data_IF_909008426893
#
_entry.id   IF_909008426893
#
_cell.length_a   1.000
_cell.length_b   1.000
_cell.length_c   1.000
_cell.angle_alpha   90.00
_cell.angle_beta   90.00
_cell.angle_gamma   90.00
#
_symmetry.space_group_name_H-M   'P 1'
#
loop_
_entity.id
_entity.type
_entity.pdbx_description
1 polymer ?
#
# COMPACT_ATOMS: atom_id res chain seq x y z
N UNK A 1 -1.36 -30.11 14.28
CA UNK A 1 -1.56 -28.88 13.36
C UNK A 1 -1.09 -27.54 14.14
N UNK A 2 -0.16 -27.26 13.04
CA UNK A 2 0.70 -26.37 13.63
C UNK A 2 -0.38 -24.52 13.76
N UNK A 3 0.56 -23.69 14.54
CA UNK A 3 -0.23 -23.01 15.21
C UNK A 3 -0.83 -21.44 14.14
N UNK A 4 0.16 -21.75 12.93
CA UNK A 4 -0.53 -20.98 11.93
C UNK A 4 -1.46 -21.47 10.84
N UNK A 5 -1.22 -22.59 11.00
CA UNK A 5 -2.69 -23.71 10.94
C UNK A 5 -4.36 -23.15 11.09
N UNK A 6 -4.29 -23.23 12.25
CA UNK A 6 -5.36 -22.90 12.61
C UNK A 6 -6.09 -20.87 12.66
N UNK A 7 -4.69 -20.18 12.46
CA UNK A 7 -5.49 -18.91 11.99
C UNK A 7 -5.65 -18.71 11.04
N UNK A 8 -4.78 -19.19 9.85
CA UNK A 8 -5.55 -19.10 8.36
C UNK A 8 -7.27 -19.70 8.21
N UNK A 9 -7.74 -20.92 8.99
CA UNK A 9 -8.59 -21.25 8.91
C UNK A 9 -9.90 -20.49 10.02
N UNK A 10 -9.23 -19.28 10.19
CA UNK A 10 -10.79 -18.53 11.24
C UNK A 10 -10.76 -17.55 10.27
N UNK A 11 -12.24 -17.60 10.29
CA UNK A 11 -13.08 -16.17 9.71
C UNK A 11 -12.75 -14.51 11.35
N UNK A 12 -11.91 -15.01 11.85
CA UNK A 12 -11.73 -13.48 12.72
C UNK A 12 -10.01 -12.70 11.60
N UNK A 13 -10.87 -11.27 11.67
CA UNK A 13 -9.95 -10.20 11.24
C UNK A 13 -8.74 -10.51 12.35
N UNK A 14 -7.39 -10.20 12.02
CA UNK A 14 -6.69 -9.94 12.71
C UNK A 14 -6.34 -8.72 13.27
N UNK A 15 -6.14 -8.43 14.70
CA UNK A 15 -6.21 -7.59 15.29
C UNK A 15 -4.58 -6.72 15.22
N UNK A 16 -5.46 -5.03 14.89
CA UNK A 16 -4.72 -4.12 14.73
C UNK A 16 -4.46 -3.01 16.10
N UNK A 17 -3.65 -2.87 16.32
CA UNK A 17 -3.67 -1.33 17.55
C UNK A 17 -4.68 -0.27 17.03
N UNK A 18 -4.90 -0.26 15.88
CA UNK A 18 -5.54 0.86 15.52
C UNK A 18 -7.01 0.71 14.53
N UNK A 19 -7.64 -0.80 15.24
CA UNK A 19 -8.63 -1.09 14.56
C UNK A 19 -9.86 -0.16 14.90
N UNK A 20 -9.88 0.44 16.23
CA UNK A 20 -10.85 1.13 16.85
C UNK A 20 -11.07 2.41 16.31
N UNK A 21 -9.68 2.79 15.27
CA UNK A 21 -9.06 4.15 15.07
C UNK A 21 -10.06 4.28 13.38
N UNK A 22 -10.45 3.16 13.24
CA UNK A 22 -10.71 2.93 11.49
C UNK A 22 -11.98 3.71 10.87
N UNK A 23 -11.52 4.69 10.31
CA UNK A 23 -13.05 5.98 9.75
C UNK A 23 -13.08 5.56 8.10
N UNK A 24 -14.13 5.95 7.56
CA UNK A 24 -14.45 5.81 6.21
C UNK A 24 -14.99 7.37 5.55
N UNK A 25 -14.08 7.11 4.60
CA UNK A 25 -14.44 8.64 3.78
C UNK A 25 -14.21 8.29 2.28
N UNK A 26 -15.62 8.89 1.75
CA UNK A 26 -15.38 8.79 0.17
C UNK A 26 -14.29 9.97 -0.33
N UNK A 27 -13.45 9.37 -1.50
CA UNK A 27 -12.90 10.16 -2.53
C UNK A 27 -12.83 10.23 -3.87
N UNK A 28 -12.63 10.93 -4.29
CA UNK A 28 -12.40 10.99 -6.30
C UNK A 28 -10.89 10.77 -6.19
N UNK A 29 -10.54 9.81 -6.88
CA UNK A 29 -9.59 9.39 -7.27
C UNK A 29 -9.11 10.55 -8.76
N UNK A 30 -7.85 11.05 -8.77
CA UNK A 30 -7.56 11.44 -9.91
C UNK A 30 -7.23 10.22 -10.80
N UNK A 31 -7.13 10.51 -12.52
CA UNK A 31 -6.25 9.96 -13.48
C UNK A 31 -5.18 10.23 -13.64
N UNK A 32 -4.56 11.04 -13.01
CA UNK A 32 -3.05 11.44 -12.98
C UNK A 32 -2.47 11.48 -14.29
N UNK A 33 -3.16 11.90 -15.57
CA UNK A 33 -2.76 12.52 -16.45
C UNK A 33 -3.33 14.11 -16.67
N UNK A 34 -2.62 14.61 -18.12
CA UNK A 34 -2.96 16.40 -18.38
C UNK A 34 -3.25 17.11 -16.87
N UNK A 35 -4.50 18.15 -16.83
CA UNK A 35 -4.59 18.68 -16.44
C UNK A 35 -5.03 18.03 -14.47
N UNK A 36 -4.79 16.84 -14.40
CA UNK A 36 -5.30 16.17 -13.39
C UNK A 36 -4.16 15.58 -13.01
N UNK A 37 -2.88 16.06 -12.67
CA UNK A 37 -1.89 15.05 -12.17
C UNK A 37 -1.53 15.85 -11.00
N UNK A 38 -0.95 15.00 -9.77
CA UNK A 38 -0.76 15.25 -8.66
C UNK A 38 0.28 15.85 -8.54
N UNK A 39 0.72 16.47 -7.35
CA UNK A 39 1.83 16.61 -6.39
C UNK A 39 3.18 15.84 -6.65
N UNK A 40 2.67 14.48 -6.85
CA UNK A 40 3.15 13.68 -6.09
C UNK A 40 4.11 12.76 -7.44
N UNK A 41 3.81 13.36 -8.55
CA UNK A 41 3.91 12.78 -9.62
C UNK A 41 5.15 13.93 -10.08
N UNK A 42 6.11 13.19 -11.01
CA UNK A 42 7.11 13.71 -11.54
C UNK A 42 8.53 13.61 -11.20
N UNK A 43 9.57 13.89 -11.47
CA UNK A 43 11.48 13.92 -11.42
C UNK A 43 11.50 14.37 -10.03
N UNK A 44 12.17 13.47 -9.00
CA UNK A 44 12.77 14.13 -7.88
C UNK A 44 12.91 15.55 -7.37
N UNK A 45 12.22 15.93 -6.65
CA UNK A 45 12.72 17.65 -6.18
C UNK A 45 12.52 17.61 -4.70
N UNK A 46 13.17 18.38 -4.51
CA UNK A 46 12.90 19.00 -2.55
C UNK A 46 11.84 18.72 -1.97
N UNK A 47 11.13 19.57 -3.20
CA UNK A 47 9.17 20.12 -2.81
C UNK A 47 8.77 18.53 -2.64
N UNK A 48 9.01 17.54 -3.77
CA UNK A 48 8.22 16.42 -3.83
C UNK A 48 8.45 15.39 -3.26
N UNK A 49 9.87 15.37 -2.93
CA UNK A 49 10.41 14.29 -1.76
C UNK A 49 10.11 14.79 -0.36
N UNK A 50 10.06 16.27 -0.03
CA UNK A 50 9.22 16.98 1.24
C UNK A 50 7.62 16.02 0.89
N UNK A 51 7.18 16.00 0.16
CA UNK A 51 5.42 15.85 -0.09
C UNK A 51 5.56 13.87 0.06
N UNK A 52 6.53 13.08 -0.37
CA UNK A 52 6.92 11.65 -0.12
C UNK A 52 7.06 11.40 1.39
N UNK A 53 8.41 11.93 1.74
CA UNK A 53 8.45 11.85 3.46
C UNK A 53 7.51 12.14 3.86
N UNK A 54 6.35 13.50 3.68
CA UNK A 54 5.38 13.70 4.59
C UNK A 54 4.55 12.68 5.09
N UNK A 55 4.21 11.46 4.01
CA UNK A 55 2.95 10.39 4.35
C UNK A 55 3.68 9.12 5.49
N UNK A 56 4.85 8.96 5.44
CA UNK A 56 5.45 8.40 6.63
C UNK A 56 6.83 8.74 7.23
N UNK A 57 7.35 9.34 6.89
CA UNK A 57 9.08 9.30 7.09
C UNK A 57 9.28 9.53 8.48
N UNK A 58 8.82 10.12 9.06
CA UNK A 58 8.97 10.28 10.95
C UNK A 58 7.56 9.82 11.83
N UNK A 59 6.88 9.26 11.19
CA UNK A 59 6.03 8.39 11.88
C UNK A 59 5.36 6.68 11.35
N UNK A 60 6.23 6.45 10.83
CA UNK A 60 5.65 5.07 9.82
C UNK A 60 5.71 3.88 11.67
N UNK A 61 7.32 4.37 11.53
CA UNK A 61 7.57 3.29 13.01
C UNK A 61 6.82 3.90 14.16
N UNK A 62 5.86 2.81 15.28
CA UNK A 62 5.27 3.32 15.88
C UNK A 62 5.31 2.86 17.09
N UNK A 63 4.89 3.67 17.74
CA UNK A 63 5.47 3.13 19.59
C UNK A 63 3.55 2.08 19.79
N UNK A 64 3.78 1.33 20.96
CA UNK A 64 1.93 0.87 21.11
C UNK A 64 2.36 0.41 23.02
N UNK A 65 1.44 0.46 23.79
CA UNK A 65 1.46 -0.03 24.88
C UNK A 65 1.78 -1.85 24.68
N UNK A 66 2.14 -2.29 25.70
CA UNK A 66 2.63 -3.56 26.44
C UNK A 66 1.46 -4.70 25.64
N UNK A 67 -0.06 -4.01 26.29
CA UNK A 67 -1.43 -4.80 26.05
C UNK A 67 -1.74 -4.96 25.00
N UNK A 68 -1.49 -4.16 24.12
CA UNK A 68 -1.74 -3.73 22.44
C UNK A 68 -0.40 -4.84 22.09
N UNK A 69 0.48 -5.04 22.03
CA UNK A 69 1.08 -5.24 22.38
C UNK A 69 1.79 -7.37 22.25
N UNK A 70 0.61 -7.41 23.15
CA UNK A 70 0.56 -8.70 23.76
C UNK A 70 -0.48 -9.31 22.81
N UNK A 71 -1.69 -8.56 22.46
CA UNK A 71 -2.45 -9.29 21.23
C UNK A 71 -2.26 -9.48 19.97
N UNK A 72 -1.26 -9.35 19.34
CA UNK A 72 -0.61 -9.26 18.16
C UNK A 72 0.02 -10.54 17.93
N UNK A 73 -0.38 -11.51 16.74
CA UNK A 73 -0.14 -12.70 16.19
C UNK A 73 1.26 -12.76 16.34
N UNK A 74 1.77 -11.95 15.41
CA UNK A 74 3.20 -11.96 15.39
C UNK A 74 3.63 -11.02 16.33
N UNK A 75 4.69 -11.53 17.22
CA UNK A 75 5.64 -10.69 18.44
C UNK A 75 6.31 -9.82 17.85
N UNK A 76 6.25 -8.70 18.77
CA UNK A 76 7.19 -7.62 18.64
C UNK A 76 8.16 -7.62 19.72
N UNK A 77 9.20 -6.91 19.67
CA UNK A 77 10.40 -6.28 20.42
C UNK A 77 9.98 -4.99 21.26
N UNK A 78 10.58 -5.09 22.70
CA UNK A 78 10.32 -3.64 23.43
C UNK A 78 10.94 -2.75 22.68
N UNK A 79 10.97 -1.49 23.29
CA UNK A 79 11.53 -0.48 22.43
C UNK A 79 12.79 0.10 23.75
N UNK A 80 13.98 0.07 23.50
CA UNK A 80 14.72 0.29 24.75
C UNK A 80 15.17 1.54 25.31
N UNK A 81 15.14 1.60 26.45
CA UNK A 81 14.59 2.77 27.38
C UNK A 81 13.14 3.25 27.72
N UNK A 82 12.35 2.53 27.09
CA UNK A 82 10.82 2.80 27.14
C UNK A 82 10.13 1.93 27.90
N UNK A 83 9.89 2.27 29.09
CA UNK A 83 9.75 0.71 29.92
C UNK A 83 7.57 0.42 29.20
N UNK A 84 7.15 -0.33 29.45
CA UNK A 84 6.31 -1.12 28.73
C UNK A 84 5.56 -0.12 27.28
N UNK A 85 6.75 -0.03 26.78
CA UNK A 85 6.21 0.37 24.84
C UNK A 85 6.76 -0.68 24.29
N UNK A 86 6.61 -1.24 22.57
CA UNK A 86 6.88 -2.01 22.23
C UNK A 86 6.60 -0.88 20.56
N UNK A 87 7.45 -1.75 19.65
CA UNK A 87 7.50 -1.57 18.06
C UNK A 87 7.04 -1.69 17.32
N UNK A 88 6.51 -1.08 16.54
CA UNK A 88 5.71 -1.87 15.48
C UNK A 88 5.38 -0.83 13.79
N UNK A 89 5.25 -0.89 13.01
CA UNK A 89 4.82 -0.62 11.91
C UNK A 89 4.00 -1.16 11.28
N UNK A 90 2.69 -0.33 10.47
CA UNK A 90 1.79 -0.51 9.96
C UNK A 90 2.27 -0.37 8.53
N UNK A 91 1.64 -1.62 8.17
CA UNK A 91 1.97 -2.39 6.76
C UNK A 91 2.08 -1.02 5.53
N UNK A 92 0.91 -0.32 5.61
CA UNK A 92 1.17 1.11 4.52
C UNK A 92 1.85 1.79 4.84
N UNK A 93 2.70 2.57 5.57
CA UNK A 93 3.67 3.17 5.50
C UNK A 93 5.09 2.31 4.76
N UNK A 94 5.38 1.26 5.43
CA UNK A 94 5.85 0.36 4.71
C UNK A 94 5.79 0.05 3.02
N UNK A 95 4.73 -0.06 2.61
CA UNK A 95 4.39 0.10 1.03
C UNK A 95 4.39 1.04 0.49
N UNK A 96 4.20 2.52 1.11
CA UNK A 96 4.43 3.81 0.69
C UNK A 96 5.64 4.32 0.97
N UNK A 97 6.53 3.60 1.89
CA UNK A 97 8.26 3.44 1.43
C UNK A 97 8.76 2.89 0.07
N UNK A 98 7.99 1.31 0.40
CA UNK A 98 8.83 1.06 -1.35
C UNK A 98 8.28 1.65 -2.39
N UNK A 99 6.97 2.27 -2.58
CA UNK A 99 6.44 2.94 -3.87
C UNK A 99 7.08 4.26 -4.15
N UNK A 100 7.68 4.78 -2.93
CA UNK A 100 8.71 5.79 -3.19
C UNK A 100 10.17 5.62 -3.66
N UNK A 101 10.60 4.38 -3.29
CA UNK A 101 11.73 3.95 -3.63
C UNK A 101 11.99 3.29 -4.71
N UNK A 102 10.61 3.08 -5.82
CA UNK A 102 10.17 2.77 -7.24
C UNK A 102 10.50 3.90 -7.70
N UNK A 103 9.36 4.64 -7.30
CA UNK A 103 9.63 5.74 -8.12
C UNK A 103 11.07 7.09 -8.10
N UNK A 104 11.95 6.54 -7.03
CA UNK A 104 12.59 7.52 -7.14
C UNK A 104 13.72 6.79 -8.04
N UNK A 105 13.73 5.45 -7.96
CA UNK A 105 14.55 4.34 -9.16
C UNK A 105 14.09 4.80 -10.58
N UNK A 106 12.63 5.04 -10.74
CA UNK A 106 12.65 5.67 -12.61
C UNK A 106 13.28 6.39 -12.77
N UNK A 107 13.77 7.30 -12.04
CA UNK A 107 14.68 8.84 -12.73
C UNK A 107 16.30 8.07 -13.07
N UNK A 108 16.61 7.04 -12.49
CA UNK A 108 17.92 7.07 -12.60
C UNK A 108 18.12 6.53 -13.92
N UNK A 109 18.83 6.86 -14.99
CA UNK A 109 19.05 6.61 -16.15
C UNK A 109 20.20 5.66 -16.68
N UNK A 110 20.17 4.39 -17.26
CA UNK A 110 20.71 3.98 -17.98
C UNK A 110 20.88 3.63 -18.94
N UNK A 111 20.49 4.23 -20.14
CA UNK A 111 20.77 4.79 -21.40
C UNK A 111 19.59 3.38 -22.08
N UNK A 112 19.14 2.78 -21.39
CA UNK A 112 18.27 1.72 -22.48
C UNK A 112 16.63 2.21 -22.41
N UNK A 113 16.11 3.31 -21.98
CA UNK A 113 14.78 3.26 -21.75
C UNK A 113 14.83 4.48 -22.42
N UNK A 114 13.50 4.05 -23.16
CA UNK A 114 12.65 5.18 -23.97
C UNK A 114 11.65 5.72 -23.04
N UNK A 115 12.07 6.97 -22.96
CA UNK A 115 10.80 7.87 -22.06
C UNK A 115 9.58 8.25 -22.82
N UNK A 116 9.36 8.02 -23.69
CA UNK A 116 7.53 8.09 -25.00
C UNK A 116 7.49 6.69 -25.14
N UNK A 117 8.23 5.83 -24.37
CA UNK A 117 6.93 4.50 -24.83
C UNK A 117 5.41 4.26 -24.66
N UNK A 118 4.61 4.04 -24.97
CA UNK A 118 3.71 3.96 -24.61
C UNK A 118 2.67 3.89 -23.21
N UNK A 119 3.51 2.41 -23.09
CA UNK A 119 3.24 1.98 -22.05
C UNK A 119 3.85 1.77 -20.55
N UNK A 120 5.42 2.17 -20.94
CA UNK A 120 6.76 2.04 -20.09
C UNK A 120 7.19 3.44 -20.23
N UNK A 121 6.56 4.48 -20.72
CA UNK A 121 7.32 5.88 -21.19
C UNK A 121 7.20 6.63 -19.60
N UNK A 122 7.79 7.44 -19.42
CA UNK A 122 7.85 8.12 -18.13
C UNK A 122 6.85 8.95 -17.65
N UNK A 123 5.38 9.54 -18.38
CA UNK A 123 4.39 9.87 -18.04
C UNK A 123 3.46 8.50 -17.81
N UNK A 124 3.59 7.64 -18.15
CA UNK A 124 2.91 6.46 -17.81
C UNK A 124 3.57 6.06 -16.60
N UNK A 125 4.67 5.87 -16.35
CA UNK A 125 4.92 5.33 -14.75
C UNK A 125 4.58 5.89 -13.67
N UNK A 126 4.53 7.58 -14.00
CA UNK A 126 4.26 8.60 -13.59
C UNK A 126 3.06 8.49 -12.88
N UNK A 127 1.52 8.49 -13.76
CA UNK A 127 0.36 8.23 -13.53
C UNK A 127 0.38 6.82 -12.84
N UNK A 128 1.11 5.61 -12.92
CA UNK A 128 0.91 4.36 -12.46
C UNK A 128 1.55 3.97 -11.34
N UNK A 129 2.49 4.90 -10.45
CA UNK A 129 2.62 4.93 -8.52
C UNK A 129 2.14 5.98 -8.02
N UNK A 130 1.15 6.90 -9.10
CA UNK A 130 0.65 7.64 -8.47
C UNK A 130 -1.02 6.72 -8.22
N UNK A 131 -1.68 6.43 -8.90
CA UNK A 131 -2.56 5.16 -8.54
C UNK A 131 -1.92 4.47 -7.64
N UNK A 132 -1.07 3.87 -7.48
CA UNK A 132 -1.32 2.47 -6.47
C UNK A 132 -0.73 3.40 -5.11
N UNK A 133 -0.44 4.84 -5.18
CA UNK A 133 -0.28 5.70 -4.00
C UNK A 133 -1.78 5.85 -3.47
N UNK A 134 -2.19 6.08 -4.32
CA UNK A 134 -3.80 6.63 -3.76
C UNK A 134 -4.55 5.38 -3.38
N UNK A 135 -4.69 3.92 -4.32
CA UNK A 135 -5.06 3.00 -3.87
C UNK A 135 -4.63 2.54 -2.34
N UNK A 136 -3.40 2.60 -2.22
CA UNK A 136 -2.66 2.34 -1.18
C UNK A 136 -3.04 3.16 0.01
N UNK A 137 -2.86 4.52 0.05
CA UNK A 137 -3.80 5.48 1.02
C UNK A 137 -5.32 5.35 1.31
N UNK A 138 -6.09 4.55 0.42
CA UNK A 138 -7.63 4.38 0.45
C UNK A 138 -7.92 3.28 0.92
N UNK A 139 -6.49 1.78 0.91
CA UNK A 139 -7.22 0.54 1.22
C UNK A 139 -6.35 0.59 2.69
N UNK A 140 -5.29 1.52 3.44
CA UNK A 140 -4.76 1.25 4.53
C UNK A 140 -4.59 0.04 5.06
N UNK A 141 -3.65 -0.66 4.84
CA UNK A 141 -3.47 -1.80 5.30
C UNK A 141 -2.94 -1.46 6.82
N UNK A 142 -3.75 -1.56 7.55
CA UNK A 142 -3.13 -1.47 9.14
C UNK A 142 -3.18 -2.67 9.55
N UNK A 143 -2.42 -3.84 9.24
CA UNK A 143 -1.50 -4.87 9.48
C UNK A 143 -0.26 -4.76 10.41
N UNK A 144 -0.20 -4.67 11.54
CA UNK A 144 1.32 -4.17 12.36
C UNK A 144 2.42 -5.11 11.60
N UNK A 145 3.31 -4.68 11.47
CA UNK A 145 4.57 -5.32 11.07
C UNK A 145 5.53 -5.00 12.47
N UNK A 146 5.89 -6.42 12.91
CA UNK A 146 6.56 -6.54 14.15
C UNK A 146 8.06 -5.78 13.73
N UNK A 147 9.06 -5.86 14.67
CA UNK A 147 9.98 -5.55 14.67
C UNK A 147 10.90 -6.96 15.49
N UNK A 148 11.97 -7.75 15.22
CA UNK A 148 12.88 -8.30 16.25
C UNK A 148 14.32 -8.39 15.57
N UNK A 149 15.24 -8.53 16.89
CA UNK A 149 16.06 -8.52 16.75
C UNK A 149 16.91 -9.74 15.51
N UNK A 150 17.99 -8.95 14.74
CA UNK A 150 18.81 -9.89 13.89
C UNK A 150 19.88 -10.48 14.60
N UNK A 151 20.30 -11.51 14.83
CA UNK A 151 21.78 -11.67 15.61
C UNK A 151 22.65 -11.46 14.02
N UNK A 152 22.41 -11.85 13.23
CA UNK A 152 23.40 -11.78 11.87
C UNK A 152 23.78 -10.57 11.99
N UNK A 153 22.72 -9.36 11.64
CA UNK A 153 22.80 -7.93 11.85
C UNK A 153 23.17 -6.89 12.65
N UNK A 154 22.98 -7.79 13.72
CA UNK A 154 22.91 -6.71 15.19
C UNK A 154 22.27 -5.61 15.22
N UNK A 155 21.31 -5.67 14.85
CA UNK A 155 20.43 -4.85 14.62
C UNK A 155 19.11 -5.16 14.58
N UNK A 156 17.84 -4.29 15.28
CA UNK A 156 16.73 -4.47 15.31
C UNK A 156 15.83 -4.63 13.69
N UNK A 157 15.39 -5.43 13.01
CA UNK A 157 14.52 -5.04 11.94
C UNK A 157 13.35 -5.37 11.86
N UNK A 158 12.11 -4.66 11.20
CA UNK A 158 11.04 -5.00 10.60
C UNK A 158 11.17 -6.09 9.96
N UNK A 159 9.79 -7.26 10.05
CA UNK A 159 9.93 -8.36 9.47
C UNK A 159 8.30 -8.29 9.00
N UNK A 160 8.30 -8.33 7.44
CA UNK A 160 6.98 -8.12 6.79
C UNK A 160 6.16 -9.30 6.38
N UNK A 161 7.61 -10.60 7.12
CA UNK A 161 6.54 -11.85 6.82
C UNK A 161 5.47 -12.41 7.81
N UNK A 162 4.25 -11.45 7.71
CA UNK A 162 3.41 -11.26 8.57
C UNK A 162 1.66 -11.99 7.93
N UNK A 163 0.93 -12.26 8.60
CA UNK A 163 -0.29 -12.94 8.44
C UNK A 163 -1.06 -11.59 7.86
N UNK A 164 -1.93 -11.80 6.57
CA UNK A 164 -2.87 -10.26 6.44
C UNK A 164 -4.12 -10.87 6.45
N UNK A 165 -5.52 -9.88 6.52
CA UNK A 165 -6.40 -10.03 5.96
C UNK A 165 -6.93 -9.47 4.56
N UNK A 166 -6.82 -10.45 3.73
CA UNK A 166 -7.16 -10.12 2.59
C UNK A 166 -8.34 -10.02 2.23
N UNK A 167 -8.89 -9.62 0.88
CA UNK A 167 -9.94 -10.00 0.09
C UNK A 167 -9.77 -11.38 -0.42
N UNK A 168 -10.61 -12.16 -0.81
CA UNK A 168 -10.16 -13.42 -1.97
C UNK A 168 -9.77 -13.10 -2.85
N UNK A 169 -8.56 -13.02 -3.44
CA UNK A 169 -8.33 -12.61 -4.77
C UNK A 169 -9.01 -13.64 -5.91
N UNK A 170 -8.79 -14.76 -5.62
CA UNK A 170 -9.11 -16.11 -6.58
C UNK A 170 -10.38 -16.06 -6.68
N UNK A 171 -11.78 -15.31 -5.75
CA UNK A 171 -12.59 -15.16 -5.88
C UNK A 171 -13.20 -14.35 -7.08
N UNK A 172 -12.68 -13.18 -6.67
CA UNK A 172 -12.54 -11.72 -6.95
C UNK A 172 -12.14 -12.32 -9.04
N UNK A 173 -10.88 -12.92 -9.06
CA UNK A 173 -9.76 -13.07 -10.68
C UNK A 173 -11.30 -14.55 -10.95
N UNK A 174 -11.55 -15.41 -10.21
CA UNK A 174 -13.04 -16.34 -11.24
C UNK A 174 -14.22 -15.50 -11.59
N UNK A 175 -14.54 -14.69 -11.15
CA UNK A 175 -15.59 -13.71 -11.44
C UNK A 175 -15.16 -12.62 -12.56
N UNK A 176 -13.97 -12.17 -12.56
CA UNK A 176 -13.44 -11.35 -13.44
C UNK A 176 -13.54 -12.12 -14.95
N UNK A 177 -12.42 -13.21 -14.57
CA UNK A 177 -12.62 -14.45 -15.84
C UNK A 177 -13.90 -14.90 -16.40
N UNK A 178 -14.83 -15.15 -15.94
CA UNK A 178 -16.53 -15.64 -16.25
C UNK A 178 -17.17 -14.60 -16.83
N UNK A 179 -16.92 -13.19 -16.68
CA UNK A 179 -17.40 -12.17 -17.27
C UNK A 179 -16.47 -11.27 -17.93
N UNK A 180 -15.63 -11.59 -18.11
CA UNK A 180 -14.59 -11.10 -19.21
C UNK A 180 -15.08 -10.45 -20.63
N UNK A 181 -14.71 -9.34 -21.38
CA UNK A 181 -15.35 -8.59 -22.67
C UNK A 181 -14.26 -8.75 -23.70
N UNK A 182 -14.79 -9.92 -24.26
CA UNK A 182 -13.55 -10.38 -25.52
C UNK A 182 -13.55 -9.27 -26.50
N UNK A 183 -14.85 -9.04 -26.72
CA UNK A 183 -14.68 -7.95 -27.99
C UNK A 183 -15.86 -6.41 -27.14
N UNK A 184 -14.68 -5.40 -27.13
CA UNK A 184 -14.72 -3.86 -26.83
C UNK A 184 -14.24 -2.77 -27.91
N UNK A 185 -15.26 -2.80 -29.02
CA UNK A 185 -14.16 -1.12 -29.75
C UNK A 185 -14.36 -0.36 -29.10
N UNK A 186 -13.45 0.14 -28.76
CA UNK A 186 -13.44 1.36 -28.06
C UNK A 186 -13.55 2.74 -29.02
N UNK A 187 -13.74 2.09 -30.35
CA UNK A 187 -14.13 3.48 -30.84
C UNK A 187 -15.90 3.56 -31.79
N UNK A 188 -16.45 2.63 -30.90
CA UNK A 188 -18.04 2.97 -31.31
C UNK A 188 -18.33 3.55 -30.10
N UNK A 189 -18.90 4.70 -30.42
CA UNK A 189 -20.06 5.08 -29.14
C UNK A 189 -21.57 4.35 -29.37
N UNK A 190 -21.46 3.48 -28.13
CA UNK A 190 -23.10 3.16 -28.07
C UNK A 190 -24.05 4.15 -27.20
N UNK A 191 -24.82 4.34 -27.90
CA UNK A 191 -26.31 4.50 -26.94
C UNK A 191 -26.10 4.02 -25.13
N UNK A 192 -25.84 5.21 -24.09
CA UNK A 192 -26.28 5.48 -23.13
C UNK A 192 -27.94 5.57 -22.67
N UNK A 193 -28.89 4.49 -22.05
CA UNK A 193 -30.37 4.82 -22.04
C UNK A 193 -30.59 5.28 -20.62
N UNK A 194 -29.00 5.09 -19.77
CA UNK A 194 -29.32 5.37 -18.29
C UNK A 194 -29.57 6.94 -17.92
N UNK A 195 -29.23 7.64 -19.11
CA UNK A 195 -29.61 9.11 -18.70
C UNK A 195 -30.72 9.37 -19.80
N UNK A 196 -31.40 9.01 -20.15
CA UNK A 196 -32.69 9.26 -21.03
C UNK A 196 -33.94 9.98 -20.11
N UNK A 197 -33.96 10.10 -18.54
CA UNK A 197 -34.72 9.68 -18.19
C UNK A 197 -34.15 10.87 -16.56
N UNK A 198 -32.95 11.44 -17.10
CA UNK A 198 -32.80 12.79 -15.81
C UNK A 198 -32.85 13.78 -16.72
#
# INVERSE_FOLDING_TARGET
>A
MKLWERILNTKKFLAAPVEELVQYKNLVFTTGFGSERTPYQGPPTPERDALWDDLYLNFGISRIPRDSAAKLINKTIPIPGERGQYVIELNVFHQLHCLNMIRKRLYIEDGKYDPNHKLTGIEHLEHCYDALRQSLMCSADITPLPWVWSDKAQEAKEVARVTHTCRDFDVLRNWAREHAVHHFDKKIHAHDDLNDHQ
#
